data_IF_934488795064
#
_entry.id   IF_934488795064
#
_cell.length_a   1.000
_cell.length_b   1.000
_cell.length_c   1.000
_cell.angle_alpha   90.00
_cell.angle_beta   90.00
_cell.angle_gamma   90.00
#
_symmetry.space_group_name_H-M   'P 1'
#
loop_
_entity.id
_entity.type
_entity.pdbx_description
1 polymer ?
#
# COMPACT_ATOMS: atom_id res chain seq x y z
N UNK A 1 -9.22 -25.54 23.16
CA UNK A 1 -8.75 -24.13 23.22
C UNK A 1 -7.61 -23.53 22.15
N UNK A 2 -6.73 -24.39 21.60
CA UNK A 2 -5.73 -24.33 20.12
C UNK A 2 -6.34 -24.30 19.02
N UNK A 3 -7.05 -25.37 18.74
CA UNK A 3 -7.83 -24.84 17.02
C UNK A 3 -8.68 -23.28 17.23
N UNK A 4 -9.90 -23.09 18.57
CA UNK A 4 -10.03 -21.72 18.15
C UNK A 4 -9.34 -20.36 18.10
N UNK A 5 -8.23 -20.73 18.87
CA UNK A 5 -6.95 -19.72 18.92
C UNK A 5 -6.50 -19.45 17.08
N UNK A 6 -6.23 -20.72 15.93
CA UNK A 6 -6.10 -20.85 15.08
C UNK A 6 -7.03 -19.78 13.85
N UNK A 7 -8.30 -20.96 14.29
CA UNK A 7 -9.41 -19.76 14.23
C UNK A 7 -9.40 -18.73 14.12
N UNK A 8 -9.41 -17.53 14.99
CA UNK A 8 -9.29 -16.20 15.35
C UNK A 8 -7.69 -15.65 14.67
N UNK A 9 -6.71 -16.21 14.29
CA UNK A 9 -5.49 -15.95 14.27
C UNK A 9 -5.83 -15.98 12.46
N UNK A 10 -6.69 -17.01 11.76
CA UNK A 10 -7.24 -16.53 10.31
C UNK A 10 -8.19 -15.92 10.15
N UNK A 11 -9.21 -15.34 11.23
CA UNK A 11 -10.07 -14.32 10.80
C UNK A 11 -9.14 -12.86 10.94
N UNK A 12 -8.02 -12.64 11.66
CA UNK A 12 -7.58 -11.78 11.92
C UNK A 12 -6.76 -11.63 10.61
N UNK A 13 -6.14 -12.39 9.65
CA UNK A 13 -4.98 -12.23 8.90
C UNK A 13 -6.22 -11.84 7.89
N UNK A 14 -7.63 -12.13 7.35
CA UNK A 14 -8.43 -11.89 6.74
C UNK A 14 -9.01 -10.41 6.78
N UNK A 15 -9.52 -10.08 8.26
CA UNK A 15 -9.19 -8.88 8.39
C UNK A 15 -8.06 -8.20 7.67
N UNK A 16 -6.88 -8.19 8.24
CA UNK A 16 -5.50 -7.24 7.89
C UNK A 16 -5.48 -6.92 6.52
N UNK A 17 -5.11 -8.30 5.70
CA UNK A 17 -5.41 -8.54 4.29
C UNK A 17 -6.46 -7.52 3.62
N UNK A 18 -7.48 -7.34 4.03
CA UNK A 18 -9.06 -6.36 3.65
C UNK A 18 -8.57 -5.25 4.17
N UNK A 19 -7.68 -4.68 5.27
CA UNK A 19 -7.41 -3.17 5.43
C UNK A 19 -5.86 -2.53 4.42
N UNK A 20 -5.26 -3.58 4.38
CA UNK A 20 -4.21 -3.44 3.56
C UNK A 20 -4.25 -3.31 2.18
N UNK A 21 -5.72 -3.50 1.55
CA UNK A 21 -6.42 -3.33 0.42
C UNK A 21 -6.69 -2.35 -0.15
N UNK A 22 -7.71 -2.25 0.97
CA UNK A 22 -8.29 -0.47 1.50
C UNK A 22 -7.41 0.86 1.33
N UNK A 23 -6.08 0.39 2.04
CA UNK A 23 -4.74 1.57 1.93
C UNK A 23 -4.45 1.26 0.66
N UNK A 24 -4.23 0.15 -0.03
CA UNK A 24 -3.58 -0.28 -1.33
C UNK A 24 -4.54 1.24 -2.20
N UNK A 25 -5.86 0.90 -2.27
CA UNK A 25 -6.65 1.74 -3.08
C UNK A 25 -6.75 3.25 -2.71
N UNK A 26 -7.00 3.32 -1.64
CA UNK A 26 -6.76 4.98 -1.03
C UNK A 26 -5.29 5.71 -1.63
N UNK A 27 -4.38 4.62 -1.40
CA UNK A 27 -3.26 5.25 -2.07
C UNK A 27 -3.12 5.68 -3.57
N UNK A 28 -3.62 5.18 -4.35
CA UNK A 28 -4.05 5.24 -5.46
C UNK A 28 -4.72 6.53 -5.87
N UNK A 29 -5.68 6.50 -5.10
CA UNK A 29 -6.28 7.95 -5.31
C UNK A 29 -5.40 9.03 -4.82
N UNK A 30 -4.51 9.05 -4.12
CA UNK A 30 -3.83 9.82 -3.06
C UNK A 30 -2.94 10.23 -4.13
N UNK A 31 -2.57 9.44 -5.00
CA UNK A 31 -1.67 9.47 -6.16
C UNK A 31 -2.21 10.17 -7.39
N UNK A 32 -3.13 10.00 -7.76
CA UNK A 32 -3.93 10.54 -9.30
C UNK A 32 -4.50 11.82 -8.52
N UNK A 33 -4.48 11.96 -7.30
CA UNK A 33 -4.73 13.79 -6.88
C UNK A 33 -3.75 14.68 -6.61
N UNK A 34 -2.57 14.08 -6.41
CA UNK A 34 -1.22 15.03 -6.10
C UNK A 34 -0.55 14.65 -7.79
N UNK A 35 -0.75 14.01 -8.86
CA UNK A 35 -0.12 14.50 -10.08
C UNK A 35 -1.13 15.23 -10.35
N UNK A 36 -2.60 15.53 -10.36
CA UNK A 36 -3.14 16.70 -10.83
C UNK A 36 -3.02 17.85 -10.54
N UNK A 37 -2.40 17.84 -9.35
CA UNK A 37 -2.14 19.09 -8.32
C UNK A 37 -0.78 19.78 -8.97
N UNK A 38 0.33 18.29 -9.02
CA UNK A 38 1.59 19.43 -10.11
C UNK A 38 1.18 19.65 -11.42
N UNK A 39 0.15 19.06 -12.22
CA UNK A 39 -0.08 19.51 -13.34
C UNK A 39 -0.54 20.66 -13.36
N UNK A 40 -1.78 21.23 -12.29
CA UNK A 40 -2.23 22.53 -12.48
C UNK A 40 -1.28 23.43 -12.21
N UNK A 41 -0.05 22.86 -10.60
CA UNK A 41 0.86 24.34 -10.81
C UNK A 41 1.85 24.16 -11.42
N UNK A 42 2.13 23.42 -12.34
CA UNK A 42 2.99 23.38 -13.59
C UNK A 42 2.58 24.23 -14.63
N UNK A 43 1.13 23.81 -14.98
CA UNK A 43 0.24 25.34 -15.92
C UNK A 43 0.41 26.59 -15.71
N UNK A 44 0.13 26.76 -14.20
CA UNK A 44 -0.42 28.53 -13.85
C UNK A 44 1.52 28.70 -14.05
N UNK A 45 2.23 27.96 -13.29
CA UNK A 45 3.77 28.31 -13.61
C UNK A 45 4.15 28.96 -15.21
N UNK A 46 3.89 27.74 -16.20
CA UNK A 46 4.00 28.18 -17.32
C UNK A 46 3.13 29.28 -18.03
N UNK A 47 2.00 29.41 -17.47
CA UNK A 47 1.44 30.82 -18.18
C UNK A 47 1.94 32.32 -17.15
N UNK A 48 2.37 32.04 -16.01
CA UNK A 48 3.03 33.14 -15.73
C UNK A 48 4.32 33.33 -16.35
N UNK A 49 5.32 32.66 -17.11
CA UNK A 49 6.52 32.40 -17.81
C UNK A 49 6.07 32.99 -19.20
N UNK A 50 4.52 32.85 -20.03
CA UNK A 50 4.01 33.44 -20.62
C UNK A 50 4.19 34.70 -20.95
N UNK A 51 3.79 35.23 -20.00
CA UNK A 51 3.50 36.62 -19.63
C UNK A 51 4.38 37.66 -18.98
N UNK A 52 5.13 37.24 -18.43
CA UNK A 52 6.57 37.57 -17.74
C UNK A 52 7.66 37.58 -18.60
N UNK A 53 7.86 37.59 -19.75
CA UNK A 53 9.12 37.64 -20.72
C UNK A 53 10.22 38.66 -20.17
N UNK A 54 11.20 38.48 -19.87
CA UNK A 54 12.29 39.19 -19.26
C UNK A 54 12.70 39.91 -18.03
N UNK A 55 11.66 39.27 -17.26
CA UNK A 55 11.20 40.09 -15.58
C UNK A 55 11.47 39.67 -15.14
N UNK A 56 12.20 39.68 -13.73
CA UNK A 56 12.37 38.58 -12.35
C UNK A 56 11.31 37.79 -12.25
N UNK A 57 10.31 37.69 -12.42
CA UNK A 57 9.10 36.91 -12.12
C UNK A 57 9.24 36.09 -13.36
N UNK A 58 9.63 36.25 -14.63
CA UNK A 58 9.95 34.59 -15.42
C UNK A 58 11.37 34.01 -14.63
N UNK A 59 12.36 34.19 -14.03
CA UNK A 59 13.37 33.72 -13.09
C UNK A 59 12.69 33.38 -12.60
N UNK A 60 11.98 33.76 -11.32
CA UNK A 60 11.28 33.04 -10.27
C UNK A 60 10.71 31.85 -10.67
N UNK A 61 9.94 32.24 -11.37
CA UNK A 61 9.21 30.60 -12.28
C UNK A 61 9.53 29.47 -12.82
N UNK A 62 10.60 30.56 -13.73
CA UNK A 62 11.40 28.88 -13.93
C UNK A 62 12.43 28.13 -12.51
N UNK A 63 12.68 28.43 -11.54
CA UNK A 63 13.06 27.70 -10.77
C UNK A 63 11.90 27.30 -10.20
N UNK A 64 10.82 27.61 -9.80
CA UNK A 64 9.78 27.24 -8.98
C UNK A 64 9.27 25.95 -10.06
N UNK A 65 8.95 26.41 -10.86
CA UNK A 65 9.43 24.70 -12.06
C UNK A 65 10.12 23.76 -11.94
N UNK A 66 11.05 24.28 -11.99
CA UNK A 66 12.69 22.92 -11.53
C UNK A 66 11.88 22.77 -10.53
N UNK A 67 11.74 23.09 -9.08
CA UNK A 67 11.83 22.82 -7.31
C UNK A 67 10.60 21.59 -7.64
N UNK A 68 9.57 22.22 -8.59
CA UNK A 68 8.32 21.76 -8.52
C UNK A 68 8.30 20.61 -9.06
N UNK A 69 9.31 19.86 -10.14
CA UNK A 69 9.96 18.74 -11.01
C UNK A 69 10.53 17.90 -10.24
N UNK A 70 11.35 18.21 -9.33
CA UNK A 70 11.76 18.00 -8.43
C UNK A 70 10.90 17.46 -7.29
N UNK A 71 10.25 18.23 -6.48
CA UNK A 71 9.86 17.54 -5.31
C UNK A 71 8.32 16.21 -5.94
N UNK A 72 7.66 16.50 -7.06
CA UNK A 72 6.98 15.79 -7.68
C UNK A 72 7.94 14.39 -7.78
N UNK A 73 8.90 14.32 -8.30
CA UNK A 73 9.91 13.46 -8.32
C UNK A 73 10.27 12.64 -6.92
N UNK A 74 10.32 13.19 -6.40
CA UNK A 74 10.83 12.64 -4.73
C UNK A 74 9.57 11.98 -3.88
N UNK A 75 8.27 12.79 -3.79
CA UNK A 75 6.95 12.62 -4.02
C UNK A 75 6.86 11.16 -4.24
N UNK A 76 6.75 11.11 -6.02
CA UNK A 76 6.17 9.94 -6.54
C UNK A 76 7.39 8.53 -6.18
N UNK A 77 8.42 8.58 -6.21
CA UNK A 77 9.38 7.83 -5.33
C UNK A 77 9.32 7.39 -4.34
N UNK A 78 8.43 7.64 -3.27
CA UNK A 78 8.34 7.90 -2.06
C UNK A 78 6.85 6.86 -1.74
N UNK A 79 5.56 6.96 -2.98
CA UNK A 79 4.76 6.50 -2.82
C UNK A 79 5.15 4.92 -3.44
N UNK A 80 6.06 4.81 -4.88
CA UNK A 80 6.29 3.73 -4.90
C UNK A 80 7.12 3.01 -3.99
N UNK A 81 8.27 3.10 -3.78
CA UNK A 81 8.60 2.54 -2.22
C UNK A 81 7.41 1.87 -1.26
N UNK A 82 6.35 3.03 -1.07
CA UNK A 82 5.35 2.46 -0.61
C UNK A 82 4.29 1.64 -0.57
N UNK A 83 4.34 1.14 -2.14
CA UNK A 83 3.45 0.46 -3.04
C UNK A 83 4.13 -0.60 -2.40
N UNK A 84 5.78 -0.95 -2.90
CA UNK A 84 6.12 -1.84 -2.52
C UNK A 84 5.80 -2.86 -1.36
N UNK A 85 6.11 -1.83 -0.22
CA UNK A 85 6.38 -2.37 0.84
C UNK A 85 4.72 -3.19 1.45
N UNK A 86 3.38 -2.28 0.64
CA UNK A 86 2.27 -2.95 0.92
C UNK A 86 2.42 -3.82 0.19
N UNK A 87 2.62 -4.04 -0.94
CA UNK A 87 2.50 -5.53 -1.32
C UNK A 87 3.32 -6.62 -0.52
N UNK A 88 4.63 -6.73 -0.37
CA UNK A 88 5.00 -7.11 0.56
C UNK A 88 4.73 -7.63 2.12
N UNK A 89 3.79 -6.41 2.53
CA UNK A 89 2.84 -6.53 4.09
C UNK A 89 1.87 -7.33 3.33
N UNK A 90 0.80 -7.43 1.96
CA UNK A 90 -0.10 -8.10 2.12
C UNK A 90 0.11 -9.86 1.16
N UNK A 91 1.47 -10.19 1.07
CA UNK A 91 2.15 -11.26 0.33
C UNK A 91 2.37 -11.90 1.87
N UNK A 92 2.80 -10.94 3.08
CA UNK A 92 3.05 -11.62 4.01
C UNK A 92 2.50 -12.40 5.06
N UNK A 93 1.01 -11.31 5.03
CA UNK A 93 0.01 -11.04 5.43
C UNK A 93 -0.87 -13.03 5.12
N UNK A 94 -0.66 -13.42 3.47
CA UNK A 94 -1.19 -14.06 3.11
C UNK A 94 -0.79 -15.57 3.69
N UNK A 95 0.53 -15.94 3.39
CA UNK A 95 1.76 -16.43 4.07
C UNK A 95 1.43 -16.86 5.15
N UNK A 96 1.38 -15.70 6.23
CA UNK A 96 0.97 -16.43 7.93
C UNK A 96 -0.39 -16.91 7.74
N UNK A 97 -1.52 -16.33 6.98
CA UNK A 97 -3.15 -17.14 7.09
C UNK A 97 -2.57 -18.44 6.70
N UNK A 98 -1.94 -19.30 5.54
CA UNK A 98 -1.78 -20.14 4.77
C UNK A 98 -1.65 -20.96 5.77
N UNK A 99 -0.14 -20.67 6.58
CA UNK A 99 0.50 -21.33 7.49
C UNK A 99 -0.52 -21.34 8.60
N UNK A 100 -1.33 -20.57 9.45
CA UNK A 100 -2.46 -21.11 10.33
C UNK A 100 -3.49 -21.90 9.93
N UNK A 101 -3.78 -21.99 8.88
CA UNK A 101 -4.82 -23.20 7.85
C UNK A 101 -3.92 -24.45 7.82
N UNK A 102 -2.97 -24.99 7.56
CA UNK A 102 -2.06 -26.22 7.61
C UNK A 102 -1.87 -26.65 9.20
N UNK A 103 -1.77 -25.67 9.91
CA UNK A 103 -1.60 -26.14 11.25
C UNK A 103 -2.83 -26.24 12.03
N UNK A 104 -4.02 -25.49 11.87
CA UNK A 104 -5.67 -26.38 11.85
C UNK A 104 -5.65 -27.43 11.27
N UNK A 105 -5.36 -27.58 9.80
CA UNK A 105 -5.93 -28.91 9.22
C UNK A 105 -4.97 -30.03 9.89
N UNK A 106 -4.04 -29.69 10.22
CA UNK A 106 -2.71 -30.96 10.88
C UNK A 106 -3.39 -31.07 12.32
N UNK A 107 -4.11 -29.97 13.10
CA UNK A 107 -4.13 -30.36 14.65
C UNK A 107 -5.80 -30.82 14.45
N UNK A 108 -6.61 -31.10 13.39
CA UNK A 108 -7.70 -31.21 13.55
C UNK A 108 -7.40 -32.86 12.65
N UNK A 109 -6.48 -32.92 11.77
CA UNK A 109 -6.92 -34.78 11.61
C UNK A 109 -6.09 -35.38 12.53
N UNK A 110 -4.56 -34.39 13.18
CA UNK A 110 -4.33 -35.12 14.82
C UNK A 110 -5.32 -36.33 15.45
N UNK A 111 -6.08 -34.93 15.39
CA UNK A 111 -7.23 -35.22 16.84
C UNK A 111 -8.31 -36.25 16.55
N UNK A 112 -8.66 -36.42 15.00
CA UNK A 112 -9.24 -37.36 14.25
C UNK A 112 -8.57 -38.88 14.75
N UNK A 113 -7.51 -38.85 14.26
CA UNK A 113 -6.29 -40.03 14.07
C UNK A 113 -6.20 -40.86 15.80
N UNK A 114 -6.70 -39.51 16.99
CA UNK A 114 -6.33 -40.36 18.19
C UNK A 114 -7.82 -40.58 18.56
N UNK A 115 -8.62 -40.05 18.33
CA UNK A 115 -10.34 -40.31 18.45
C UNK A 115 -10.60 -41.69 17.83
N UNK A 116 -10.03 -42.20 16.48
CA UNK A 116 -10.48 -43.31 16.06
C UNK A 116 -9.32 -44.50 16.58
N UNK A 117 -8.41 -44.14 17.64
CA UNK A 117 -7.47 -45.24 18.14
C UNK A 117 -8.53 -45.66 19.39
N UNK A 118 -9.11 -44.64 20.34
CA UNK A 118 -9.53 -44.45 21.50
C UNK A 118 -10.81 -45.44 20.95
N UNK A 119 -11.24 -45.55 20.36
CA UNK A 119 -12.53 -46.07 19.84
C UNK A 119 -12.56 -47.42 19.49
N UNK A 120 -11.15 -47.96 18.75
CA UNK A 120 -10.83 -49.37 18.66
C UNK A 120 -10.43 -49.88 19.93
#
# INVERSE_FOLDING_TARGET
MEEKQLQMKIEEYEGRKIELKKKDTESDFLLNDLQRVYQQQAAILEEFLYYSKGTEAERSARIDLEMLEDERTEAFRTFDAGKEELTELVSETERKKIQAEDDLLWLQKKKQAQKEEEDA
#
